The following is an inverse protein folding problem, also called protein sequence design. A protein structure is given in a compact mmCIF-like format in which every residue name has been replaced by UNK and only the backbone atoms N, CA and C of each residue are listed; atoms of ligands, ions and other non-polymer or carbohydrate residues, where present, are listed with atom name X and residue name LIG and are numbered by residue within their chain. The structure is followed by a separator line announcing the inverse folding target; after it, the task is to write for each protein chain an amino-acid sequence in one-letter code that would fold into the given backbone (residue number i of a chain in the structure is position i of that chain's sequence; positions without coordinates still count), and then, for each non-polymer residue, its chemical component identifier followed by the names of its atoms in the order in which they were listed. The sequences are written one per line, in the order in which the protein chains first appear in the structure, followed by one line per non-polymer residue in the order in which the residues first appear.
data_IF_885956327663
#
_entry.id   IF_885956327663
#
_cell.length_a   1.000
_cell.length_b   1.000
_cell.length_c   1.000
_cell.angle_alpha   90.00
_cell.angle_beta   90.00
_cell.angle_gamma   90.00
#
_symmetry.space_group_name_H-M   'P 1'
#
loop_
_entity.id
_entity.type
_entity.pdbx_description
1 polymer ?
#
# COMPACT_ATOMS: atom_id res chain seq x y z
N UNK A 1 -13.50 -28.39 -27.93
CA UNK A 1 -12.83 -26.65 -28.58
C UNK A 1 -13.53 -25.45 -27.19
N UNK A 2 -15.14 -25.44 -27.10
CA UNK A 2 -15.60 -24.20 -25.93
C UNK A 2 -14.65 -24.51 -25.29
N UNK A 3 -14.72 -25.84 -24.26
CA UNK A 3 -14.55 -25.55 -22.88
C UNK A 3 -13.21 -25.64 -22.54
N UNK A 4 -11.92 -25.92 -23.76
CA UNK A 4 -10.82 -25.55 -23.60
C UNK A 4 -10.05 -24.13 -23.79
N UNK A 5 -10.91 -23.54 -24.68
CA UNK A 5 -11.16 -22.12 -24.97
C UNK A 5 -11.38 -21.04 -23.85
N UNK A 6 -12.12 -21.36 -22.59
CA UNK A 6 -12.67 -21.18 -21.69
C UNK A 6 -11.81 -21.29 -20.48
N UNK A 7 -11.36 -22.18 -20.17
CA UNK A 7 -9.89 -22.65 -19.70
C UNK A 7 -9.15 -21.86 -19.87
N UNK A 8 -8.64 -21.82 -21.38
CA UNK A 8 -7.52 -21.21 -21.42
C UNK A 8 -7.43 -19.53 -21.14
N UNK A 9 -8.88 -18.75 -21.37
CA UNK A 9 -9.08 -17.42 -21.41
C UNK A 9 -8.98 -17.13 -19.66
N UNK A 10 -9.85 -17.79 -18.37
CA UNK A 10 -9.76 -17.99 -17.85
C UNK A 10 -8.19 -18.11 -16.88
N UNK A 11 -7.71 -19.17 -17.37
CA UNK A 11 -6.23 -18.54 -16.66
C UNK A 11 -5.50 -17.84 -17.07
N UNK A 12 -5.00 -17.50 -17.88
CA UNK A 12 -4.57 -15.79 -18.50
C UNK A 12 -4.99 -14.65 -18.05
N UNK A 13 -6.39 -14.72 -17.68
CA UNK A 13 -7.09 -13.54 -16.86
C UNK A 13 -6.48 -13.53 -15.43
N UNK A 14 -6.47 -15.27 -15.02
CA UNK A 14 -6.32 -15.13 -13.45
C UNK A 14 -4.47 -14.43 -13.18
N UNK A 15 -3.64 -15.10 -14.25
CA UNK A 15 -2.18 -14.57 -13.90
C UNK A 15 -1.43 -13.03 -14.17
N UNK A 16 -2.77 -12.96 -15.55
CA UNK A 16 -3.11 -11.13 -15.52
C UNK A 16 -2.88 -10.73 -14.26
N UNK A 17 -4.12 -10.91 -13.57
CA UNK A 17 -4.97 -10.22 -12.36
C UNK A 17 -3.89 -10.24 -10.92
N UNK A 18 -3.18 -11.45 -11.05
CA UNK A 18 -1.95 -11.99 -10.23
C UNK A 18 -1.15 -10.94 -10.10
N UNK A 19 -0.40 -11.07 -11.80
CA UNK A 19 0.53 -10.02 -12.07
C UNK A 19 0.52 -8.69 -11.46
N UNK A 20 -0.43 -8.26 -11.50
CA UNK A 20 -1.16 -6.60 -11.47
C UNK A 20 -1.42 -6.48 -9.89
N UNK A 21 -1.44 -7.24 -9.69
CA UNK A 21 -1.97 -7.09 -8.00
C UNK A 21 -0.54 -7.12 -6.87
N UNK A 22 0.43 -8.24 -7.65
CA UNK A 22 1.61 -7.91 -7.51
C UNK A 22 2.82 -6.63 -7.38
N UNK A 23 2.47 -6.54 -8.57
CA UNK A 23 3.07 -4.88 -9.05
C UNK A 23 2.81 -3.77 -8.54
N UNK A 24 1.06 -3.69 -8.12
CA UNK A 24 0.76 -3.03 -7.39
C UNK A 24 0.94 -2.84 -6.07
N UNK A 25 1.32 -3.90 -5.30
CA UNK A 25 2.09 -4.46 -4.07
C UNK A 25 3.16 -3.86 -3.66
N UNK A 26 4.49 -4.16 -4.67
CA UNK A 26 5.87 -4.01 -4.59
C UNK A 26 5.87 -2.24 -5.03
N UNK A 27 4.96 -1.58 -5.66
CA UNK A 27 5.03 -0.53 -5.69
C UNK A 27 4.53 0.38 -4.56
N UNK A 28 3.61 -0.16 -4.02
CA UNK A 28 3.21 0.59 -2.49
C UNK A 28 3.95 0.36 -1.64
N UNK A 29 5.06 -0.56 -1.10
CA UNK A 29 5.79 -0.69 -0.82
C UNK A 29 7.02 0.32 -1.02
N UNK A 30 7.38 0.07 -2.01
CA UNK A 30 8.47 1.34 -2.42
C UNK A 30 7.91 2.57 -2.07
N UNK A 31 6.86 2.99 -1.92
CA UNK A 31 6.22 4.66 -2.21
C UNK A 31 6.30 4.63 -0.74
N UNK A 32 6.16 3.80 0.00
CA UNK A 32 5.48 4.42 1.61
C UNK A 32 7.28 4.23 1.70
N UNK A 33 7.97 3.32 1.92
CA UNK A 33 9.42 3.97 2.10
C UNK A 33 10.09 5.57 1.53
N UNK A 34 9.81 5.53 0.44
CA UNK A 34 9.98 6.98 0.33
C UNK A 34 9.39 7.99 0.70
N UNK A 35 7.55 8.37 1.49
CA UNK A 35 7.39 8.82 2.30
C UNK A 35 7.73 9.20 3.75
N UNK A 36 8.34 7.44 3.93
CA UNK A 36 9.01 7.30 5.47
C UNK A 36 10.46 8.54 5.55
N UNK A 37 10.98 8.40 4.21
CA UNK A 37 11.94 9.00 4.33
C UNK A 37 11.75 10.44 4.23
N UNK A 38 10.84 10.98 3.33
CA UNK A 38 10.03 12.69 3.44
C UNK A 38 9.78 13.46 4.83
N UNK A 39 9.28 12.32 5.76
CA UNK A 39 8.76 12.10 6.73
C UNK A 39 9.80 12.62 8.17
N UNK A 40 10.95 11.94 7.66
CA UNK A 40 12.39 12.23 8.18
C UNK A 40 13.04 13.31 8.29
N UNK A 41 12.77 13.77 7.06
CA UNK A 41 13.61 15.10 6.50
C UNK A 41 12.81 16.08 6.63
N UNK A 42 11.63 16.19 6.46
CA UNK A 42 10.49 17.33 7.30
C UNK A 42 10.70 17.34 8.45
N UNK A 43 10.98 16.42 9.02
CA UNK A 43 10.98 16.46 11.19
C UNK A 43 12.76 17.00 11.43
N UNK A 44 14.00 17.02 10.48
CA UNK A 44 14.73 17.61 10.52
C UNK A 44 14.52 19.04 10.39
N UNK A 45 13.84 19.12 9.18
CA UNK A 45 13.98 20.52 8.46
C UNK A 45 12.85 21.40 10.01
N UNK A 46 11.80 21.02 10.63
CA UNK A 46 11.12 21.56 11.67
C UNK A 46 12.14 21.44 12.63
N UNK A 47 13.01 20.61 13.41
CA UNK A 47 13.90 20.94 14.05
C UNK A 47 14.93 22.20 14.39
N UNK A 48 15.39 22.32 12.65
CA UNK A 48 16.38 23.03 12.11
C UNK A 48 15.51 24.59 12.30
N UNK A 49 14.32 25.14 11.71
CA UNK A 49 13.67 26.30 11.75
C UNK A 49 13.07 26.47 13.57
N UNK A 50 12.90 25.87 14.32
CA UNK A 50 12.96 25.86 15.68
C UNK A 50 14.17 27.15 16.05
N UNK A 51 15.33 26.05 16.26
CA UNK A 51 16.63 26.54 16.45
C UNK A 51 16.26 28.08 15.86
N UNK A 52 16.28 27.94 14.93
CA UNK A 52 16.64 29.21 13.68
C UNK A 52 15.60 30.45 14.62
N UNK A 53 14.28 29.99 14.68
CA UNK A 53 13.17 30.80 14.96
C UNK A 53 13.94 31.47 16.58
N UNK A 54 14.40 30.77 17.08
CA UNK A 54 14.30 31.19 18.64
C UNK A 54 15.65 31.96 18.88
N UNK A 55 16.74 32.17 17.82
CA UNK A 55 17.15 33.25 17.86
C UNK A 55 17.53 34.45 16.61
N UNK A 56 15.73 34.43 15.99
CA UNK A 56 15.48 35.48 15.02
C UNK A 56 16.23 35.43 13.57
N UNK A 57 16.49 34.28 13.44
CA UNK A 57 16.40 33.81 11.98
C UNK A 57 15.98 33.63 10.89
N UNK A 58 14.31 32.65 11.74
CA UNK A 58 13.26 32.83 11.23
C UNK A 58 12.30 33.35 11.30
N UNK A 59 10.69 33.27 10.76
CA UNK A 59 10.07 33.56 11.24
C UNK A 59 8.81 32.65 11.44
N UNK A 60 7.87 33.09 12.62
CA UNK A 60 6.89 32.26 13.10
C UNK A 60 6.53 31.48 12.15
N UNK A 61 6.02 32.05 10.87
CA UNK A 61 5.41 31.90 9.52
C UNK A 61 6.17 30.64 8.93
N UNK A 62 7.65 31.21 8.79
CA UNK A 62 8.52 29.60 8.04
C UNK A 62 8.45 28.53 9.27
N UNK A 63 8.27 29.08 10.30
CA UNK A 63 8.08 27.48 11.45
C UNK A 63 6.79 26.59 11.10
N UNK A 64 6.02 27.54 11.03
CA UNK A 64 4.56 27.28 11.07
C UNK A 64 4.14 26.28 9.67
N UNK A 65 4.85 26.94 8.63
CA UNK A 65 5.04 26.28 7.28
C UNK A 65 6.02 24.73 6.98
N UNK A 66 6.93 24.63 8.15
CA UNK A 66 7.59 23.41 8.05
C UNK A 66 6.45 22.79 9.04
N UNK A 67 6.07 22.92 10.08
CA UNK A 67 5.24 21.69 11.01
C UNK A 67 3.55 21.25 9.74
N UNK A 68 3.54 22.40 8.74
CA UNK A 68 2.43 21.85 8.33
C UNK A 68 3.04 20.70 7.11
N UNK A 69 4.58 21.10 6.64
CA UNK A 69 5.14 20.24 5.75
C UNK A 69 5.17 18.67 6.37
N UNK A 70 5.52 18.93 7.47
CA UNK A 70 5.98 17.83 8.38
C UNK A 70 4.55 16.94 8.69
N UNK A 71 3.12 17.52 8.55
CA UNK A 71 1.93 16.94 8.69
C UNK A 71 1.49 16.00 7.80
N UNK A 72 1.02 17.00 6.84
CA UNK A 72 1.08 16.55 5.17
C UNK A 72 1.83 15.44 4.98
N UNK A 73 3.33 15.56 5.08
CA UNK A 73 4.23 14.01 5.29
C UNK A 73 4.06 12.94 5.76
N UNK A 74 3.34 13.28 7.36
CA UNK A 74 2.76 11.83 8.05
C UNK A 74 1.78 11.07 7.49
N UNK A 75 0.80 12.25 7.14
CA UNK A 75 -0.74 11.70 6.41
C UNK A 75 -0.32 10.82 5.30
N UNK A 76 0.83 11.38 4.22
CA UNK A 76 0.95 10.92 3.31
C UNK A 76 1.18 9.65 3.32
N UNK A 77 2.17 8.67 4.71
CA UNK A 77 2.89 7.97 4.69
C UNK A 77 1.98 6.76 5.66
N UNK A 78 1.10 7.36 6.09
CA UNK A 78 -0.26 6.79 6.50
C UNK A 78 -0.88 6.38 5.31
N UNK A 79 -1.61 7.03 4.95
CA UNK A 79 -2.18 6.55 3.79
C UNK A 79 -1.48 5.44 2.76
N UNK A 80 -0.27 5.70 2.60
CA UNK A 80 0.53 5.01 1.70
C UNK A 80 0.62 3.19 2.48
N UNK A 81 0.48 3.44 3.85
CA UNK A 81 0.64 1.97 4.44
C UNK A 81 -1.06 1.31 4.32
N UNK A 82 -1.91 2.23 4.31
CA UNK A 82 -2.70 1.51 4.76
C UNK A 82 -2.96 0.98 2.77
N UNK A 83 -2.19 1.79 1.89
CA UNK A 83 -2.84 1.13 0.56
C UNK A 83 -1.78 -0.16 0.44
N UNK A 84 -0.46 -0.08 0.93
CA UNK A 84 0.29 -1.27 1.16
C UNK A 84 -0.54 -2.33 1.65
N UNK A 85 -1.43 -2.28 2.46
CA UNK A 85 -2.32 -3.22 3.39
C UNK A 85 -2.86 -3.69 2.51
N UNK A 86 -3.65 -2.87 1.49
CA UNK A 86 -4.68 -3.39 0.42
C UNK A 86 -5.01 -3.96 -0.22
N UNK A 87 -3.22 -3.58 -0.77
CA UNK A 87 -2.75 -4.13 -1.86
C UNK A 87 -2.29 -5.82 -1.92
N UNK A 88 -1.95 -5.79 -0.29
CA UNK A 88 -1.46 -7.45 -0.01
C UNK A 88 -2.78 -7.96 0.02
N UNK A 89 -4.22 -7.44 0.52
CA UNK A 89 -5.47 -8.26 0.39
C UNK A 89 -5.70 -8.52 -1.33
N UNK A 90 -5.33 -7.82 -1.87
CA UNK A 90 -5.61 -7.87 -3.55
C UNK A 90 -4.94 -9.13 -3.76
N UNK A 91 -3.62 -9.05 -3.43
CA UNK A 91 -2.85 -10.60 -3.92
C UNK A 91 -3.21 -11.52 -3.23
N UNK A 92 -3.68 -11.53 -2.01
CA UNK A 92 -4.17 -12.87 -1.70
C UNK A 92 -5.35 -13.11 -1.84
N UNK A 93 -6.21 -12.41 -2.71
CA UNK A 93 -7.72 -12.35 -3.37
C UNK A 93 -7.28 -13.18 -4.60
N UNK A 94 -6.36 -12.16 -5.29
CA UNK A 94 -6.01 -13.10 -6.56
C UNK A 94 -5.48 -14.60 -7.00
N UNK A 95 -4.86 -14.94 -5.75
CA UNK A 95 -4.07 -15.83 -5.64
C UNK A 95 -4.83 -17.34 -4.91
N UNK A 96 -6.64 -16.71 -4.37
CA UNK A 96 -7.44 -17.73 -3.83
C UNK A 96 -6.94 -17.78 -2.21
N UNK A 97 -5.99 -16.87 -1.32
CA UNK A 97 -5.68 -17.10 -0.54
C UNK A 97 -6.52 -16.20 0.47
N UNK A 98 -6.94 -15.25 0.36
CA UNK A 98 -7.90 -14.45 1.15
C UNK A 98 -8.59 -14.79 2.40
N UNK A 99 -9.96 -15.59 1.99
CA UNK A 99 -10.89 -16.42 2.61
C UNK A 99 -9.51 -17.05 4.26
N UNK A 100 -8.90 -18.02 3.54
CA UNK A 100 -8.07 -18.54 4.56
C UNK A 100 -6.79 -17.48 5.50
N UNK A 101 -6.60 -16.66 4.63
CA UNK A 101 -5.68 -15.48 5.71
C UNK A 101 -6.31 -14.72 6.43
N UNK A 102 -7.85 -14.58 6.34
CA UNK A 102 -9.11 -13.83 7.15
C UNK A 102 -9.59 -14.90 8.11
N UNK A 103 -9.34 -16.14 8.41
CA UNK A 103 -10.13 -17.29 8.86
C UNK A 103 -11.75 -17.10 8.64
N UNK A 104 -11.99 -16.80 7.49
CA UNK A 104 -13.51 -17.09 7.19
C UNK A 104 -13.91 -18.73 6.64
N UNK A 105 -14.64 -19.04 7.22
CA UNK A 105 -15.17 -20.63 7.27
C UNK A 105 -15.79 -20.70 5.67
N UNK A 106 -15.72 -21.57 5.04
CA UNK A 106 -16.43 -21.87 3.59
C UNK A 106 -17.05 -23.06 3.95
N UNK A 107 -18.18 -22.78 2.94
CA UNK A 107 -18.76 -24.43 2.70
C UNK A 107 -18.31 -25.40 2.29
N UNK A 108 -18.53 -26.95 2.94
CA UNK A 108 -17.90 -28.12 3.19
C UNK A 108 -17.85 -28.27 1.34
N UNK A 109 -18.76 -27.51 0.82
CA UNK A 109 -19.03 -28.26 -0.78
C UNK A 109 -17.97 -27.23 -1.66
N UNK A 110 -17.46 -26.52 -1.25
CA UNK A 110 -16.50 -25.61 -1.94
C UNK A 110 -14.82 -26.34 -2.12
N UNK A 111 -14.81 -26.85 -1.15
CA UNK A 111 -13.46 -27.85 -0.73
C UNK A 111 -13.27 -29.03 -1.54
N UNK A 112 -14.74 -29.81 -1.97
CA UNK A 112 -14.87 -30.99 -2.57
C UNK A 112 -13.83 -30.64 -3.96
N UNK A 113 -12.96 -31.99 -4.29
CA UNK A 113 -12.56 -32.01 -5.31
C UNK A 113 -13.75 -32.35 -6.95
N UNK A 114 -14.06 -31.46 -7.72
CA UNK A 114 -14.93 -32.30 -8.74
C UNK A 114 -14.03 -32.35 -9.82
N UNK A 115 -14.08 -33.55 -9.84
CA UNK A 115 -14.22 -34.67 -11.42
C UNK A 115 -14.27 -34.01 -12.50
N UNK A 116 -13.75 -33.56 -13.20
CA UNK A 116 -14.08 -33.13 -14.63
C UNK A 116 -13.38 -33.80 -15.98
#
# INVERSE_FOLDING_TARGET
NKSKDLRERTFRSVEESLRLSWNALDLTVQQKEFLSDHVDSASETVISYEKQYRIGKRTLLDLLNTENELFEARKGYLDAKYDEQYAKYRVMNASGNLLTALKVETPAQWNEKVEY
#
